data_IF_973632117802
#
_entry.id   IF_973632117802
#
_cell.length_a   1.000
_cell.length_b   1.000
_cell.length_c   1.000
_cell.angle_alpha   90.00
_cell.angle_beta   90.00
_cell.angle_gamma   90.00
#
_symmetry.space_group_name_H-M   'P 1'
#
loop_
_entity.id
_entity.type
_entity.pdbx_description
1 polymer ?
#
# COMPACT_ATOMS: atom_id res chain seq x y z
N UNK A 1 58.03 -32.27 -44.45
CA UNK A 1 57.62 -31.49 -44.76
C UNK A 1 56.40 -31.53 -43.39
N UNK A 2 56.39 -30.26 -42.87
CA UNK A 2 55.26 -30.05 -41.51
C UNK A 2 55.75 -29.91 -40.14
N UNK A 3 56.89 -29.12 -39.59
CA UNK A 3 57.34 -28.57 -38.74
C UNK A 3 57.13 -27.26 -38.83
N UNK A 4 57.62 -26.60 -39.55
CA UNK A 4 57.48 -25.15 -40.22
C UNK A 4 56.18 -24.22 -40.18
N UNK A 5 55.69 -25.05 -40.75
CA UNK A 5 53.93 -25.18 -41.00
C UNK A 5 53.23 -24.70 -39.97
N UNK A 6 53.35 -25.31 -38.84
CA UNK A 6 52.35 -25.09 -37.55
C UNK A 6 52.50 -24.08 -36.91
N UNK A 7 53.97 -23.93 -36.53
CA UNK A 7 54.50 -22.69 -36.06
C UNK A 7 53.81 -21.33 -37.07
N UNK A 8 54.18 -21.04 -38.28
CA UNK A 8 53.61 -20.47 -39.16
C UNK A 8 51.82 -19.86 -38.86
N UNK A 9 51.12 -21.41 -38.75
CA UNK A 9 49.64 -21.22 -38.62
C UNK A 9 49.44 -20.82 -37.27
N UNK A 10 50.04 -21.22 -36.22
CA UNK A 10 49.81 -21.01 -34.83
C UNK A 10 50.09 -19.32 -34.48
N UNK A 11 51.14 -18.69 -35.38
CA UNK A 11 51.31 -17.23 -35.20
C UNK A 11 50.55 -16.42 -35.82
N UNK A 12 50.09 -17.04 -37.00
CA UNK A 12 48.92 -16.68 -38.09
C UNK A 12 47.67 -16.24 -37.18
N UNK A 13 47.34 -17.11 -36.71
CA UNK A 13 46.21 -17.39 -35.83
C UNK A 13 45.89 -16.19 -34.63
N UNK A 14 46.97 -16.63 -34.06
CA UNK A 14 47.40 -15.62 -32.69
C UNK A 14 47.43 -13.98 -33.15
N UNK A 15 47.89 -13.47 -34.30
CA UNK A 15 47.65 -12.10 -35.02
C UNK A 15 46.41 -11.82 -35.30
N UNK A 16 45.38 -12.44 -35.90
CA UNK A 16 43.78 -13.05 -36.08
C UNK A 16 43.26 -12.79 -35.15
N UNK A 17 43.59 -12.83 -33.60
CA UNK A 17 43.00 -12.80 -32.41
C UNK A 17 43.27 -12.18 -31.81
N UNK A 18 44.37 -10.58 -32.29
CA UNK A 18 44.11 -9.52 -31.62
C UNK A 18 43.16 -8.75 -32.34
N UNK A 19 41.86 -8.73 -31.29
CA UNK A 19 40.51 -8.27 -31.37
C UNK A 19 40.98 -6.73 -31.25
N UNK A 20 40.17 -5.84 -31.77
CA UNK A 20 40.61 -4.40 -31.28
C UNK A 20 40.21 -3.81 -30.20
N UNK A 21 41.06 -3.52 -29.25
CA UNK A 21 40.86 -2.84 -28.28
C UNK A 21 40.58 -1.16 -28.80
N UNK A 22 39.08 -1.15 -28.70
CA UNK A 22 38.76 0.17 -28.81
C UNK A 22 38.94 0.64 -27.30
N UNK A 23 39.73 2.23 -26.99
CA UNK A 23 40.05 2.47 -26.00
C UNK A 23 38.59 3.17 -25.57
N UNK A 24 37.66 3.20 -26.29
CA UNK A 24 36.51 4.10 -25.93
C UNK A 24 36.32 5.09 -25.11
N UNK A 25 37.24 5.76 -26.25
CA UNK A 25 37.27 7.23 -26.28
C UNK A 25 36.02 8.26 -26.60
N UNK A 26 35.33 7.32 -27.81
CA UNK A 26 34.00 8.45 -28.57
C UNK A 26 33.14 8.05 -27.42
N UNK A 27 32.86 7.31 -26.50
CA UNK A 27 31.76 6.99 -25.38
C UNK A 27 32.40 7.39 -24.10
N UNK A 28 33.20 7.70 -23.67
CA UNK A 28 33.96 8.52 -22.92
C UNK A 28 34.04 10.44 -23.15
N UNK A 29 34.10 10.64 -24.13
CA UNK A 29 33.62 11.89 -24.17
C UNK A 29 32.39 12.45 -24.38
N UNK A 30 31.71 11.35 -25.05
CA UNK A 30 29.79 11.49 -25.19
C UNK A 30 29.51 11.69 -23.87
N UNK A 31 30.07 10.67 -22.92
CA UNK A 31 29.45 10.70 -21.13
C UNK A 31 29.98 12.19 -20.42
N UNK A 32 31.37 12.34 -21.16
CA UNK A 32 31.82 13.65 -20.23
C UNK A 32 30.86 14.61 -20.53
N UNK A 33 30.31 15.09 -22.23
CA UNK A 33 29.21 16.43 -22.44
C UNK A 33 27.82 15.95 -22.02
N UNK A 34 27.42 14.41 -21.79
CA UNK A 34 26.60 14.31 -20.89
C UNK A 34 26.09 14.45 -19.40
N UNK A 35 27.74 14.55 -18.48
CA UNK A 35 27.86 14.70 -17.40
C UNK A 35 27.60 16.21 -16.89
N UNK A 36 28.45 16.93 -17.92
CA UNK A 36 28.53 18.41 -18.17
C UNK A 36 27.26 18.89 -18.23
N UNK A 37 26.46 18.58 -19.39
CA UNK A 37 24.99 18.77 -19.37
C UNK A 37 24.11 18.87 -18.10
N UNK A 38 24.40 17.43 -17.45
CA UNK A 38 23.82 17.38 -16.33
C UNK A 38 23.88 17.60 -15.36
N UNK A 39 25.01 18.52 -14.98
CA UNK A 39 25.70 19.14 -13.30
C UNK A 39 24.67 20.53 -13.74
N UNK A 40 25.04 21.19 -14.95
CA UNK A 40 24.34 22.32 -15.41
C UNK A 40 23.11 22.38 -15.13
N UNK A 41 21.91 21.41 -15.39
CA UNK A 41 20.49 21.22 -14.74
C UNK A 41 20.12 21.23 -13.23
N UNK A 42 21.42 20.10 -12.44
CA UNK A 42 21.01 20.43 -11.63
C UNK A 42 20.73 21.66 -10.93
N UNK A 43 19.57 21.58 -9.99
CA UNK A 43 18.92 20.19 -9.56
C UNK A 43 17.64 19.85 -10.14
N UNK A 44 17.51 20.23 -11.15
CA UNK A 44 16.43 19.60 -12.14
C UNK A 44 16.84 19.23 -13.46
N UNK A 45 16.45 17.67 -13.28
CA UNK A 45 14.73 17.23 -13.36
C UNK A 45 14.69 16.43 -12.24
N UNK A 46 16.28 16.08 -11.76
CA UNK A 46 16.36 14.55 -10.85
C UNK A 46 15.41 14.98 -9.57
N UNK A 47 15.19 16.34 -9.06
CA UNK A 47 14.42 16.41 -7.57
C UNK A 47 12.74 16.59 -8.08
N UNK A 48 12.35 16.70 -9.29
CA UNK A 48 11.13 16.49 -10.05
C UNK A 48 10.77 14.90 -9.97
N UNK A 49 11.75 14.35 -10.59
CA UNK A 49 11.43 12.76 -10.71
C UNK A 49 11.40 12.36 -9.71
N UNK A 50 12.14 12.51 -8.61
CA UNK A 50 12.50 11.43 -6.55
C UNK A 50 10.94 12.46 -6.52
N UNK A 51 10.75 13.42 -6.11
CA UNK A 51 9.71 13.74 -5.55
C UNK A 51 8.35 13.31 -6.29
N UNK A 52 8.06 12.90 -7.40
CA UNK A 52 6.88 12.57 -8.23
C UNK A 52 6.52 10.68 -7.67
N UNK A 53 8.24 9.93 -7.84
CA UNK A 53 8.02 9.03 -6.96
C UNK A 53 8.07 8.02 -5.98
N UNK A 54 8.18 9.43 -5.06
CA UNK A 54 7.98 9.37 -3.31
C UNK A 54 6.46 9.46 -3.80
N UNK A 55 5.56 10.81 -4.18
CA UNK A 55 4.11 10.82 -4.54
C UNK A 55 3.27 9.50 -4.93
N UNK A 56 3.89 9.21 -5.67
CA UNK A 56 3.62 7.39 -6.53
C UNK A 56 3.10 6.85 -5.31
N UNK A 57 4.01 6.02 -4.73
CA UNK A 57 4.01 5.72 -3.34
C UNK A 57 3.20 5.73 -2.38
N UNK A 58 3.08 6.72 -2.16
CA UNK A 58 2.34 7.44 -1.02
C UNK A 58 0.59 7.53 -1.14
N UNK A 59 0.58 7.58 -2.79
CA UNK A 59 -1.05 7.46 -3.17
C UNK A 59 -1.17 6.64 -3.37
N UNK A 60 -0.40 5.34 -3.54
CA UNK A 60 -0.89 3.90 -2.94
C UNK A 60 -1.06 3.46 -2.29
N UNK A 61 -0.25 3.78 -1.14
CA UNK A 61 -0.30 3.38 -0.13
C UNK A 61 -1.95 3.81 0.81
N UNK A 62 -1.90 5.17 0.49
CA UNK A 62 -3.34 5.62 0.62
C UNK A 62 -4.55 4.96 0.54
N UNK A 63 -4.91 5.05 -1.11
CA UNK A 63 -5.64 4.32 -2.07
C UNK A 63 -5.73 3.03 -1.23
N UNK A 64 -4.66 1.91 -0.78
CA UNK A 64 -4.80 0.96 0.03
C UNK A 64 -5.35 0.80 1.21
N UNK A 65 -4.82 1.79 2.07
CA UNK A 65 -5.61 2.01 3.42
C UNK A 65 -6.46 2.23 3.62
N UNK A 66 -7.28 3.27 2.17
CA UNK A 66 -8.97 3.52 1.95
C UNK A 66 -9.93 2.18 1.42
N UNK A 67 -9.02 1.90 0.79
CA UNK A 67 -9.51 0.17 0.83
C UNK A 67 -9.88 -0.82 1.68
N UNK A 68 -9.02 -0.92 2.93
CA UNK A 68 -8.57 -1.47 3.99
C UNK A 68 -10.19 -0.83 4.57
N UNK A 69 -9.78 0.35 5.12
CA UNK A 69 -10.73 0.74 6.14
C UNK A 69 -12.20 0.80 5.33
N UNK A 70 -12.81 0.52 4.53
CA UNK A 70 -14.21 0.74 3.37
C UNK A 70 -14.32 -0.68 3.19
N UNK A 71 -13.16 -1.77 3.92
CA UNK A 71 -13.43 -3.03 4.13
C UNK A 71 -14.67 -3.68 4.64
N UNK A 72 -15.76 -4.06 4.45
CA UNK A 72 -16.41 -5.08 5.24
C UNK A 72 -16.27 -6.66 5.65
N UNK A 73 -15.38 -7.20 6.93
CA UNK A 73 -14.87 -7.83 7.46
C UNK A 73 -15.95 -8.97 7.91
N UNK A 74 -15.31 -10.07 8.22
CA UNK A 74 -16.26 -11.33 8.50
C UNK A 74 -17.62 -11.00 10.12
N UNK A 75 -16.34 -9.63 10.95
CA UNK A 75 -17.05 -9.83 12.45
C UNK A 75 -18.83 -8.70 11.72
N UNK A 76 -18.61 -8.16 10.52
CA UNK A 76 -19.84 -7.16 10.12
C UNK A 76 -21.23 -8.24 9.43
N UNK A 77 -21.21 -9.83 9.34
CA UNK A 77 -21.69 -10.20 8.93
C UNK A 77 -22.40 -11.58 9.65
N UNK A 78 -23.17 -12.44 9.86
CA UNK A 78 -23.80 -13.34 11.02
C UNK A 78 -23.38 -13.94 10.13
N UNK A 79 -22.59 -15.19 10.97
CA UNK A 79 -21.62 -16.46 10.27
C UNK A 79 -22.62 -17.57 9.62
N UNK A 80 -23.97 -17.89 10.59
CA UNK A 80 -25.06 -19.00 9.65
C UNK A 80 -26.14 -17.94 8.71
N UNK A 81 -26.26 -16.86 8.83
CA UNK A 81 -26.79 -16.66 7.57
C UNK A 81 -26.22 -15.71 6.26
N UNK A 82 -25.35 -15.33 6.73
CA UNK A 82 -24.56 -14.25 5.48
C UNK A 82 -24.84 -12.94 5.39
N UNK A 83 -26.06 -12.33 6.47
CA UNK A 83 -26.81 -11.19 6.35
C UNK A 83 -26.40 -10.26 7.16
N UNK A 84 -26.12 -9.27 7.07
CA UNK A 84 -25.38 -7.84 7.37
C UNK A 84 -25.73 -8.04 8.65
N UNK A 85 -25.12 -7.31 9.30
CA UNK A 85 -25.09 -7.05 11.10
C UNK A 85 -25.65 -5.48 11.07
N UNK A 86 -26.34 -5.26 11.95
CA UNK A 86 -26.40 -3.96 12.31
C UNK A 86 -24.75 -2.62 12.86
N UNK A 87 -23.74 -3.67 13.05
CA UNK A 87 -22.63 -2.88 13.34
C UNK A 87 -21.79 -3.20 12.03
N UNK A 88 -22.23 -4.21 10.74
CA UNK A 88 -21.94 -3.47 9.38
C UNK A 88 -22.54 -2.90 8.73
N UNK A 89 -24.11 -2.09 8.90
CA UNK A 89 -24.85 -1.11 8.20
C UNK A 89 -23.96 0.28 8.62
N UNK A 90 -24.30 0.00 10.46
CA UNK A 90 -23.30 1.77 11.06
C UNK A 90 -21.96 2.06 10.48
N UNK A 91 -21.24 0.53 9.22
CA UNK A 91 -20.10 0.55 9.43
C UNK A 91 -20.00 1.54 7.95
N UNK A 92 -21.46 0.47 7.11
CA UNK A 92 -21.81 1.45 5.69
C UNK A 92 -21.76 2.82 5.69
N UNK A 93 -23.07 3.10 6.78
CA UNK A 93 -23.45 4.46 6.86
C UNK A 93 -22.16 5.10 7.33
N UNK A 94 -20.85 5.04 8.07
CA UNK A 94 -19.49 5.42 7.98
C UNK A 94 -18.82 6.10 7.18
N UNK A 95 -19.01 5.18 5.96
CA UNK A 95 -18.08 4.95 4.71
C UNK A 95 -18.99 5.79 3.58
N UNK A 96 -20.06 5.76 4.01
CA UNK A 96 -20.99 7.01 2.99
C UNK A 96 -20.90 8.24 3.37
N UNK A 97 -21.16 8.75 4.64
CA UNK A 97 -20.48 9.74 5.39
C UNK A 97 -19.44 10.21 5.27
N UNK A 98 -18.46 9.71 5.03
CA UNK A 98 -16.71 10.00 5.17
C UNK A 98 -16.76 11.03 3.34
N UNK A 99 -15.46 10.42 3.27
CA UNK A 99 -14.83 11.45 2.21
C UNK A 99 -15.81 11.21 0.89
N UNK A 100 -16.21 12.41 0.20
CA UNK A 100 -17.01 12.08 -1.17
C UNK A 100 -16.63 11.74 -2.38
N UNK A 101 -15.42 11.39 -2.56
CA UNK A 101 -14.52 10.72 -3.63
C UNK A 101 -13.87 9.32 -3.13
N UNK A 102 -14.39 8.66 -1.70
CA UNK A 102 -13.73 7.18 -1.74
C UNK A 102 -14.74 6.58 -0.91
N UNK A 103 -15.81 6.65 -1.80
CA UNK A 103 -16.89 5.69 -0.93
C UNK A 103 -17.70 4.65 -1.02
N UNK A 104 -16.67 3.93 -2.11
CA UNK A 104 -16.94 2.26 -2.64
C UNK A 104 -16.63 1.86 -1.65
N UNK A 105 -17.39 0.55 -1.05
CA UNK A 105 -17.86 -0.33 -0.23
C UNK A 105 -16.93 -1.56 -0.61
N UNK A 106 -16.26 -2.30 0.01
CA UNK A 106 -15.63 -3.62 -0.44
C UNK A 106 -16.09 -4.56 0.67
N UNK A 107 -16.39 -5.95 0.33
CA UNK A 107 -16.77 -6.91 1.04
C UNK A 107 -15.63 -8.30 0.67
N UNK A 108 -15.44 -8.72 2.24
CA UNK A 108 -14.31 -9.77 2.01
C UNK A 108 -14.99 -11.02 1.40
N UNK A 109 -14.22 -11.33 0.36
CA UNK A 109 -14.55 -12.89 -0.22
C UNK A 109 -15.05 -14.09 1.23
N UNK A 110 -16.10 -14.53 1.35
CA UNK A 110 -16.22 -15.70 2.08
C UNK A 110 -15.46 -17.16 1.64
N UNK A 111 -15.55 -18.10 2.17
CA UNK A 111 -14.68 -19.62 1.73
C UNK A 111 -15.50 -20.19 0.85
N UNK A 112 -16.75 -19.79 0.62
CA UNK A 112 -17.66 -20.33 -0.95
C UNK A 112 -17.87 -19.02 -2.22
N UNK A 113 -18.31 -19.15 -3.14
CA UNK A 113 -18.34 -17.88 -3.84
C UNK A 113 -19.86 -17.86 -3.53
N UNK A 114 -20.69 -18.84 -3.18
CA UNK A 114 -21.97 -18.98 -2.52
C UNK A 114 -21.72 -17.43 -1.47
N UNK A 115 -21.18 -17.90 -0.27
CA UNK A 115 -20.84 -17.00 0.85
C UNK A 115 -21.07 -15.64 0.32
N UNK A 116 -19.91 -15.59 -0.62
CA UNK A 116 -19.57 -14.12 -0.95
C UNK A 116 -20.73 -13.71 -2.08
N UNK A 117 -21.37 -14.18 -2.84
CA UNK A 117 -22.57 -13.51 -3.13
C UNK A 117 -23.66 -13.31 -1.99
N UNK A 118 -23.98 -13.90 -1.29
CA UNK A 118 -24.89 -13.94 -0.43
C UNK A 118 -24.63 -12.59 0.56
N UNK A 119 -23.04 -12.23 0.74
CA UNK A 119 -22.62 -11.17 1.34
C UNK A 119 -22.83 -10.13 0.39
N UNK A 120 -22.72 -10.31 -0.57
CA UNK A 120 -22.84 -9.14 -1.91
C UNK A 120 -24.40 -8.13 -2.12
N UNK A 121 -25.18 -9.22 -1.97
CA UNK A 121 -26.77 -9.28 -2.08
C UNK A 121 -26.84 -8.58 -0.80
N UNK A 122 -26.23 -9.01 0.53
CA UNK A 122 -27.27 -8.38 1.86
C UNK A 122 -27.24 -7.01 1.94
N UNK A 123 -25.52 -7.08 1.41
CA UNK A 123 -24.58 -5.64 1.53
C UNK A 123 -25.68 -4.40 0.31
N UNK A 124 -26.07 -4.85 -0.66
CA UNK A 124 -26.70 -4.01 -1.82
C UNK A 124 -28.16 -3.64 -1.03
N UNK A 125 -28.70 -4.51 -0.55
CA UNK A 125 -30.05 -4.23 0.33
C UNK A 125 -30.36 -3.17 1.62
N UNK A 126 -28.83 -3.52 2.32
CA UNK A 126 -29.01 -2.48 3.08
C UNK A 126 -28.39 -0.64 2.44
N UNK A 127 -27.38 -0.54 1.53
CA UNK A 127 -26.98 0.11 0.98
C UNK A 127 -28.59 1.04 0.32
N UNK A 128 -29.35 0.07 -0.38
CA UNK A 128 -31.02 0.71 -0.73
C UNK A 128 -31.36 0.93 0.16
N UNK A 129 -31.58 0.25 1.49
CA UNK A 129 -32.35 1.09 2.55
C UNK A 129 -31.91 2.56 2.96
N UNK A 130 -30.32 2.24 3.13
CA UNK A 130 -29.76 3.29 4.10
C UNK A 130 -30.04 4.80 2.73
N UNK A 131 -29.62 4.43 1.35
CA UNK A 131 -29.33 5.95 0.78
C UNK A 131 -30.58 5.42 -0.49
N UNK A 132 -31.88 4.77 -0.23
CA UNK A 132 -33.12 4.83 -0.96
C UNK A 132 -32.54 4.24 -2.57
N UNK A 133 -33.69 3.55 -3.36
CA UNK A 133 -33.52 3.21 -4.51
C UNK A 133 -32.98 3.50 -5.71
N UNK A 134 -32.89 5.09 -5.85
CA UNK A 134 -31.79 5.98 -6.83
C UNK A 134 -30.61 5.74 -6.82
N UNK A 135 -30.25 5.40 -5.55
CA UNK A 135 -28.47 5.68 -5.29
C UNK A 135 -27.59 3.77 -5.42
N UNK A 136 -26.81 3.89 -6.49
CA UNK A 136 -25.85 2.67 -6.83
C UNK A 136 -24.52 3.40 -6.50
N UNK A 137 -23.84 2.68 -5.13
CA UNK A 137 -22.42 3.25 -4.53
C UNK A 137 -21.87 2.13 -5.42
N UNK A 138 -20.49 2.35 -5.72
CA UNK A 138 -19.80 0.86 -5.79
C UNK A 138 -19.56 -0.18 -5.06
N UNK A 139 -19.84 -1.15 -4.76
CA UNK A 139 -19.78 -2.12 -3.88
C UNK A 139 -18.79 -3.33 -5.03
N UNK A 140 -17.40 -3.44 -4.49
CA UNK A 140 -16.17 -4.29 -5.01
C UNK A 140 -15.85 -5.64 -3.85
N UNK A 141 -15.60 -6.89 -4.54
CA UNK A 141 -15.41 -7.60 -4.09
C UNK A 141 -13.71 -7.60 -3.30
N UNK A 142 -12.94 -8.34 -2.73
CA UNK A 142 -11.75 -8.10 -1.90
C UNK A 142 -11.07 -9.71 -1.11
N UNK A 143 -10.27 -9.60 -1.26
CA UNK A 143 -9.28 -10.68 -0.85
C UNK A 143 -8.79 -9.85 0.67
N UNK A 144 -8.40 -8.82 0.37
CA UNK A 144 -7.64 -8.35 2.10
C UNK A 144 -8.59 -8.00 2.62
N UNK A 145 -8.31 -8.71 4.16
CA UNK A 145 -8.77 -8.26 6.02
C UNK A 145 -8.15 -7.36 6.04
N UNK A 146 -9.30 -6.06 7.04
CA UNK A 146 -8.27 -5.34 7.76
C UNK A 146 -7.42 -6.11 8.76
N UNK A 147 -6.63 -5.33 9.21
CA UNK A 147 -6.17 -6.39 10.55
C UNK A 147 -6.62 -6.46 11.70
N UNK A 148 -7.11 -7.25 11.98
CA UNK A 148 -7.62 -7.03 13.70
C UNK A 148 -6.94 -7.42 14.46
N UNK A 149 -7.01 -7.21 16.12
CA UNK A 149 -6.58 -7.81 17.03
C UNK A 149 -7.65 -8.58 18.10
N UNK A 150 -7.38 -9.62 18.48
CA UNK A 150 -8.60 -10.23 19.25
C UNK A 150 -8.94 -9.56 20.63
N UNK A 151 -10.35 -9.25 20.46
CA UNK A 151 -11.14 -8.23 21.71
C UNK A 151 -10.18 -8.79 23.18
N UNK A 152 -9.91 -9.80 23.67
CA UNK A 152 -9.43 -10.10 24.69
C UNK A 152 -8.73 -9.74 25.52
N UNK A 153 -7.17 -9.33 23.93
CA UNK A 153 -5.88 -8.84 24.25
C UNK A 153 -6.13 -7.42 24.45
N UNK A 154 -6.67 -6.81 23.75
CA UNK A 154 -6.86 -5.53 23.98
C UNK A 154 -8.06 -5.47 25.58
N UNK A 155 -8.52 -6.13 26.08
CA UNK A 155 -9.17 -5.82 27.41
C UNK A 155 -7.96 -5.86 28.31
N UNK A 156 -7.25 -6.77 27.96
CA UNK A 156 -6.12 -7.21 28.73
C UNK A 156 -5.28 -5.65 29.23
N UNK A 157 -4.92 -4.97 27.93
CA UNK A 157 -4.13 -3.99 27.80
C UNK A 157 -4.49 -2.88 28.70
N UNK A 158 -5.88 -3.06 28.18
CA UNK A 158 -7.12 -1.37 28.80
C UNK A 158 -6.96 -1.70 30.00
N UNK A 159 -7.28 -2.84 30.49
CA UNK A 159 -7.18 -3.26 32.25
C UNK A 159 -5.99 -2.64 33.35
N UNK A 160 -4.77 -3.53 32.17
CA UNK A 160 -2.99 -3.27 33.05
C UNK A 160 -3.09 -1.49 32.87
N UNK A 161 -3.14 -0.99 31.54
CA UNK A 161 -3.00 0.82 31.86
C UNK A 161 -3.84 1.47 33.25
N UNK A 162 -5.39 0.70 32.93
CA UNK A 162 -6.49 1.71 33.84
C UNK A 162 -5.45 1.02 35.39
N UNK A 163 -5.25 0.19 35.52
CA UNK A 163 -4.47 -0.53 36.92
C UNK A 163 -3.38 0.51 37.09
N UNK A 164 -2.54 0.33 35.88
CA UNK A 164 -1.42 1.03 36.60
C UNK A 164 -1.63 3.02 36.58
N UNK A 165 -2.74 3.21 36.38
CA UNK A 165 -2.70 4.69 36.77
C UNK A 165 -2.67 5.23 37.54
N UNK A 166 -1.72 6.17 38.21
CA UNK A 166 -1.34 6.40 39.71
C UNK A 166 -2.42 7.24 40.39
N UNK A 167 -3.24 7.45 41.31
CA UNK A 167 -4.51 8.09 42.12
C UNK A 167 -3.97 9.53 41.38
N UNK A 168 -5.25 10.23 41.39
CA UNK A 168 -5.08 12.22 40.72
C UNK A 168 -4.26 12.79 42.24
N UNK A 169 -3.32 13.42 42.14
CA UNK A 169 -2.94 14.65 43.36
C UNK A 169 -3.13 15.85 43.27
N UNK A 170 -3.78 16.05 44.34
CA UNK A 170 -3.87 17.80 44.03
C UNK A 170 -3.24 18.60 44.45
N UNK A 171 -2.55 19.20 43.45
CA UNK A 171 -1.36 20.13 44.41
C UNK A 171 -2.04 20.90 45.92
N UNK A 172 -0.93 20.77 46.75
CA UNK A 172 -1.15 21.31 47.55
C UNK A 172 -1.72 22.34 48.04
N UNK A 173 -2.70 22.70 48.92
CA UNK A 173 -3.24 24.47 49.28
C UNK A 173 -2.40 25.43 49.78
N UNK A 174 -1.91 25.90 49.23
CA UNK A 174 -0.78 27.54 50.13
C UNK A 174 -2.22 28.46 50.59
N UNK A 175 -2.01 28.04 51.96
CA UNK A 175 -2.85 28.96 52.90
C UNK A 175 -1.87 30.20 53.22
N UNK A 176 -2.00 31.05 52.06
CA UNK A 176 -1.06 32.59 52.04
C UNK A 176 -2.07 32.94 53.96
N UNK A 177 -1.43 32.52 54.98
CA UNK A 177 -1.71 33.93 55.95
C UNK A 177 -1.59 35.27 56.04
N UNK A 178 -2.84 35.91 56.20
CA UNK A 178 -2.67 37.13 55.67
C UNK A 178 -3.15 37.53 57.55
#
# INVERSE_FOLDING_TARGET
>A
MNRGQGIALAIAAAFAMVGSCDAGWSEFWERTHLDYARNKCWPEPFVTYDRNATRNYLSQMTANGIRLQNTLGEAHFNSETNQITHGGEMKIRQILEGLPDRRAVFVRRGLTQQITEARMVSVQEAMTRILGPNAHPEIYETGSEPYGRPADFIDDIYRAERSSIPAPRLPETQSSNN
#
